data_IF_475764279281
#
_entry.id   IF_475764279281
#
_cell.length_a   1.000
_cell.length_b   1.000
_cell.length_c   1.000
_cell.angle_alpha   90.00
_cell.angle_beta   90.00
_cell.angle_gamma   90.00
#
_symmetry.space_group_name_H-M   'P 1'
#
loop_
_entity.id
_entity.type
_entity.pdbx_description
1 polymer ?
#
# COMPACT_ATOMS: atom_id res chain seq x y z
N UNK A 1 22.70 -0.27 -1.22
CA UNK A 1 21.06 -0.50 -2.11
C UNK A 1 20.13 0.16 -1.01
N UNK A 2 19.95 1.44 -1.10
CA UNK A 2 18.40 1.81 -0.03
C UNK A 2 16.90 1.42 -0.67
N UNK A 3 16.50 0.45 0.01
CA UNK A 3 14.80 0.71 -0.31
C UNK A 3 13.72 1.62 0.61
N UNK A 4 13.41 2.57 -0.59
CA UNK A 4 12.21 3.29 -0.18
C UNK A 4 11.08 3.11 -0.37
N UNK A 5 10.17 2.95 1.11
CA UNK A 5 8.91 2.49 1.48
C UNK A 5 8.10 3.79 0.50
N UNK A 6 7.51 3.73 -0.30
CA UNK A 6 7.15 4.80 -0.85
C UNK A 6 5.55 4.89 -0.80
N UNK A 7 4.79 3.94 -0.35
CA UNK A 7 3.66 3.91 0.27
C UNK A 7 2.86 3.49 1.63
N UNK A 8 2.61 4.08 3.12
CA UNK A 8 2.14 2.80 4.08
C UNK A 8 0.91 2.74 3.84
N UNK A 9 -0.01 2.47 2.54
CA UNK A 9 -1.34 2.15 2.76
C UNK A 9 -1.00 1.08 1.81
N UNK A 10 -2.28 -0.10 1.79
CA UNK A 10 -2.23 -1.36 1.25
C UNK A 10 -1.00 -2.35 1.77
N UNK A 11 -0.64 -3.36 1.19
CA UNK A 11 0.75 -3.92 1.21
C UNK A 11 1.85 -3.55 0.40
N UNK A 12 2.82 -3.74 1.09
CA UNK A 12 4.25 -2.91 0.55
C UNK A 12 4.39 -3.34 -1.19
N UNK A 13 4.48 -2.17 -2.12
CA UNK A 13 4.06 -2.46 -3.54
C UNK A 13 5.61 -3.79 -3.62
N UNK A 14 5.24 -4.17 -4.95
CA UNK A 14 6.00 -5.30 -5.16
C UNK A 14 7.32 -4.81 -5.81
N UNK A 15 8.95 -5.08 -4.60
CA UNK A 15 10.06 -4.65 -5.47
C UNK A 15 10.22 -5.47 -6.11
N UNK A 16 10.77 -4.46 -7.37
CA UNK A 16 11.51 -4.71 -8.58
C UNK A 16 13.08 -4.56 -8.76
N UNK A 17 14.01 -5.88 -7.83
CA UNK A 17 15.04 -5.78 -8.13
C UNK A 17 15.83 -6.04 -9.36
N UNK A 18 16.64 -5.48 -9.87
CA UNK A 18 17.54 -5.43 -10.70
C UNK A 18 18.66 -6.28 -10.62
N UNK A 19 18.84 -7.18 -11.19
CA UNK A 19 19.91 -8.10 -11.38
C UNK A 19 21.39 -7.21 -12.61
N UNK A 20 21.46 -6.29 -12.73
CA UNK A 20 21.95 -5.69 -13.78
C UNK A 20 23.14 -5.58 -12.97
N UNK A 21 23.56 -5.72 -12.04
CA UNK A 21 24.79 -5.23 -10.93
C UNK A 21 25.01 -6.62 -10.62
N UNK A 22 24.26 -7.85 -10.60
CA UNK A 22 24.97 -9.33 -10.22
C UNK A 22 25.56 -9.40 -11.45
N UNK A 23 26.87 -9.10 -10.95
CA UNK A 23 28.16 -9.43 -11.47
C UNK A 23 28.74 -11.12 -11.34
N UNK A 24 28.39 -11.93 -11.95
CA UNK A 24 29.55 -13.35 -11.76
C UNK A 24 30.78 -13.20 -12.11
N UNK A 25 31.39 -13.62 -11.09
CA UNK A 25 32.93 -13.24 -11.15
C UNK A 25 33.28 -14.54 -11.32
N UNK A 26 32.48 -15.48 -11.89
CA UNK A 26 33.13 -16.76 -12.50
C UNK A 26 33.22 -17.10 -14.07
N UNK A 27 32.65 -15.91 -14.62
CA UNK A 27 32.28 -16.02 -15.92
C UNK A 27 32.93 -14.30 -16.90
N UNK A 28 33.02 -13.35 -15.71
CA UNK A 28 33.47 -12.68 -16.70
C UNK A 28 33.61 -11.74 -18.10
N UNK A 29 32.21 -12.06 -18.51
CA UNK A 29 31.37 -11.45 -19.44
C UNK A 29 30.48 -10.81 -19.59
N UNK A 30 30.51 -10.15 -18.34
CA UNK A 30 29.31 -9.18 -18.34
C UNK A 30 28.17 -9.58 -18.69
N UNK A 31 27.51 -10.57 -18.87
CA UNK A 31 26.25 -11.03 -18.88
C UNK A 31 25.40 -11.21 -17.97
N UNK A 32 24.11 -10.31 -17.79
CA UNK A 32 23.19 -10.53 -16.26
C UNK A 32 23.70 -11.69 -16.02
N UNK A 33 24.03 -11.90 -14.43
CA UNK A 33 24.31 -13.19 -13.96
C UNK A 33 22.77 -13.82 -13.82
N UNK A 34 22.77 -15.16 -13.47
CA UNK A 34 21.71 -15.92 -13.70
C UNK A 34 21.04 -16.18 -12.60
N UNK A 35 21.11 -15.00 -11.65
CA UNK A 35 20.91 -15.16 -10.26
C UNK A 35 18.90 -14.68 -10.47
N UNK A 36 18.31 -14.99 -9.73
CA UNK A 36 16.60 -15.12 -9.73
C UNK A 36 16.83 -13.98 -8.11
N UNK A 37 16.25 -12.78 -8.30
CA UNK A 37 15.81 -12.14 -6.85
C UNK A 37 14.29 -12.05 -7.23
N UNK A 38 13.95 -12.88 -6.48
CA UNK A 38 12.27 -13.31 -5.58
C UNK A 38 11.95 -12.26 -4.65
N UNK A 39 10.87 -11.36 -4.88
CA UNK A 39 10.04 -10.71 -3.82
C UNK A 39 8.91 -11.54 -3.43
N UNK A 40 8.50 -11.49 -2.00
CA UNK A 40 6.75 -12.01 -1.72
C UNK A 40 6.54 -10.59 -1.29
N UNK A 41 5.13 -10.37 -1.22
CA UNK A 41 4.40 -9.66 -0.53
C UNK A 41 2.87 -9.98 -0.29
N UNK A 42 2.27 -9.14 0.68
CA UNK A 42 0.74 -9.41 0.70
C UNK A 42 0.48 -10.29 1.85
N UNK A 43 1.88 -10.79 2.74
CA UNK A 43 1.64 -11.95 3.38
C UNK A 43 2.45 -13.16 2.90
N UNK A 44 2.13 -13.11 1.96
CA UNK A 44 3.46 -14.54 1.02
C UNK A 44 4.14 -14.67 1.61
N UNK A 45 4.65 -16.40 1.88
CA UNK A 45 5.63 -16.97 1.81
C UNK A 45 6.70 -17.30 1.13
N UNK A 46 7.78 -17.31 1.72
CA UNK A 46 9.28 -17.39 0.65
C UNK A 46 10.32 -17.96 1.73
N UNK A 47 10.38 -19.57 1.63
CA UNK A 47 11.33 -20.21 2.29
C UNK A 47 11.46 -20.38 3.12
N UNK A 48 10.28 -20.30 4.21
CA UNK A 48 9.57 -20.04 6.09
C UNK A 48 10.25 -18.56 5.85
N UNK A 49 9.74 -17.78 5.64
CA UNK A 49 10.05 -16.48 5.88
C UNK A 49 8.48 -15.30 5.51
N UNK A 50 7.92 -15.06 6.24
CA UNK A 50 6.68 -14.59 5.91
C UNK A 50 6.48 -13.03 5.01
N UNK A 51 6.33 -12.56 4.49
CA UNK A 51 6.33 -10.99 4.55
C UNK A 51 4.73 -10.14 4.83
N UNK A 52 5.13 -8.91 5.17
CA UNK A 52 4.52 -8.32 6.12
C UNK A 52 3.35 -7.69 5.69
N UNK A 53 2.06 -8.05 5.88
CA UNK A 53 0.71 -8.05 4.84
C UNK A 53 0.53 -6.10 6.18
N UNK A 54 -0.01 -5.78 4.27
CA UNK A 54 -0.63 -4.26 5.24
C UNK A 54 -1.73 -4.53 5.68
N UNK A 55 -2.06 -3.72 6.56
CA UNK A 55 -3.11 -3.32 7.48
C UNK A 55 -4.64 -2.28 7.28
N UNK A 56 -3.74 -1.94 5.82
CA UNK A 56 -4.23 -0.65 5.68
C UNK A 56 -4.60 -0.83 4.38
N UNK A 57 -6.29 -0.32 3.95
CA UNK A 57 -6.69 -0.33 2.40
C UNK A 57 -5.83 1.08 1.04
N UNK A 58 -5.78 0.35 0.53
CA UNK A 58 -5.18 0.98 -1.01
C UNK A 58 -6.59 1.21 -2.07
N UNK A 59 -7.35 1.88 -1.22
CA UNK A 59 -8.40 1.87 -1.54
C UNK A 59 -8.63 3.62 -2.18
N UNK A 60 -9.69 4.22 -3.28
CA UNK A 60 -9.73 5.45 -3.31
C UNK A 60 -10.90 5.68 -2.20
N UNK A 61 -10.90 6.81 -1.81
CA UNK A 61 -11.58 7.01 -0.48
C UNK A 61 -12.35 5.90 0.26
N UNK A 62 -11.23 5.10 0.53
CA UNK A 62 -11.20 4.04 1.33
C UNK A 62 -12.85 3.37 0.56
N UNK A 63 -13.05 3.19 -0.12
CA UNK A 63 -14.32 2.66 -0.99
C UNK A 63 -15.34 3.07 -0.01
N UNK A 64 -15.48 4.12 0.36
CA UNK A 64 -16.47 4.41 1.10
C UNK A 64 -17.09 5.93 0.38
N UNK A 65 -16.68 6.71 0.08
CA UNK A 65 -16.95 8.05 -1.29
C UNK A 65 -16.56 7.86 -2.05
N UNK A 66 -16.85 8.96 -3.06
CA UNK A 66 -16.83 9.95 -4.05
C UNK A 66 -15.90 10.69 -4.32
N UNK A 67 -14.41 10.32 -4.59
CA UNK A 67 -13.39 11.37 -5.23
C UNK A 67 -13.55 12.50 -5.88
N UNK A 68 -13.56 14.00 -5.60
CA UNK A 68 -13.42 14.65 -6.18
C UNK A 68 -11.82 15.12 -6.82
N UNK A 69 -11.49 14.74 -7.71
CA UNK A 69 -10.33 14.56 -8.48
C UNK A 69 -9.81 16.31 -8.68
N UNK A 70 -10.82 17.04 -8.72
CA UNK A 70 -10.48 18.57 -8.84
C UNK A 70 -9.54 19.00 -7.48
N UNK A 71 -10.26 19.07 -6.36
CA UNK A 71 -10.01 19.14 -5.03
C UNK A 71 -8.32 18.01 -4.05
N UNK A 72 -8.67 16.81 -4.90
CA UNK A 72 -8.18 15.77 -4.00
C UNK A 72 -8.94 15.26 -2.61
N UNK A 73 -10.30 15.88 -2.11
CA UNK A 73 -11.01 15.43 -1.20
C UNK A 73 -12.09 14.33 -1.43
N UNK A 74 -12.39 13.76 -0.56
CA UNK A 74 -13.43 12.46 -0.73
C UNK A 74 -14.95 13.07 -0.58
N UNK A 75 -16.12 12.63 -0.93
CA UNK A 75 -17.20 13.02 -0.18
C UNK A 75 -17.37 11.47 0.31
N UNK A 76 -17.85 11.58 1.34
CA UNK A 76 -18.33 10.16 1.96
C UNK A 76 -19.75 9.74 2.09
N UNK A 77 -19.79 8.67 1.78
CA UNK A 77 -20.71 7.79 2.03
C UNK A 77 -21.95 8.03 3.62
N UNK A 78 -22.67 7.35 3.92
CA UNK A 78 -23.36 7.83 4.95
C UNK A 78 -23.04 6.55 5.81
N UNK A 79 -22.75 6.71 7.08
CA UNK A 79 -21.82 6.85 7.99
C UNK A 79 -20.08 6.31 8.32
N UNK A 80 -19.40 7.24 6.76
CA UNK A 80 -18.64 7.58 6.84
C UNK A 80 -17.79 8.73 6.84
N UNK A 81 -16.43 8.38 7.55
CA UNK A 81 -15.99 10.10 7.78
C UNK A 81 -14.62 9.94 7.76
N UNK A 82 -13.72 11.56 7.65
CA UNK A 82 -12.54 11.85 8.43
C UNK A 82 -11.50 10.84 8.81
N UNK A 83 -10.85 10.10 8.60
CA UNK A 83 -9.97 9.25 9.78
C UNK A 83 -8.51 9.83 10.31
N UNK A 84 -7.93 9.38 11.26
CA UNK A 84 -6.71 9.80 11.45
C UNK A 84 -5.66 8.82 11.39
N UNK A 85 -6.12 8.19 10.14
CA UNK A 85 -5.10 6.76 9.33
C UNK A 85 -4.72 5.92 10.54
N UNK A 86 -5.35 5.63 11.94
CA UNK A 86 -5.20 4.52 12.84
C UNK A 86 -6.78 4.02 13.09
N UNK A 87 -7.71 4.24 12.36
CA UNK A 87 -9.19 3.56 12.24
C UNK A 87 -9.73 4.46 13.28
N UNK A 88 -9.42 5.55 13.96
CA UNK A 88 -10.58 6.66 14.76
C UNK A 88 -10.47 7.48 13.65
N UNK A 89 -11.58 8.97 14.22
CA UNK A 89 -11.77 10.03 13.78
C UNK A 89 -10.68 11.04 13.38
N UNK A 90 -10.58 11.65 12.19
CA UNK A 90 -9.63 12.65 11.90
C UNK A 90 -9.82 13.85 11.08
N UNK A 91 -8.85 14.06 10.89
CA UNK A 91 -9.23 15.31 9.70
C UNK A 91 -8.39 14.77 7.96
N UNK A 92 -8.26 13.48 7.75
CA UNK A 92 -7.86 13.09 6.41
C UNK A 92 -9.21 12.53 6.35
N UNK A 93 -9.57 12.95 4.81
CA UNK A 93 -10.81 13.19 4.35
C UNK A 93 -10.83 12.19 3.13
N UNK A 94 -10.78 10.68 3.85
CA UNK A 94 -10.45 9.78 3.10
C UNK A 94 -11.92 8.59 3.38
N UNK A 95 -12.84 9.17 4.01
CA UNK A 95 -13.64 8.31 4.26
C UNK A 95 -13.30 6.93 5.14
N UNK A 96 -12.16 6.98 5.99
CA UNK A 96 -11.90 5.66 6.54
C UNK A 96 -12.12 5.66 7.61
N UNK A 97 -12.65 6.25 8.57
CA UNK A 97 -13.68 6.10 9.69
C UNK A 97 -14.98 5.67 9.52
N UNK A 98 -15.42 5.23 10.24
CA UNK A 98 -17.18 4.48 10.05
C UNK A 98 -17.39 5.65 11.57
N UNK A 99 -18.30 6.85 11.09
CA UNK A 99 -19.00 7.11 12.07
C UNK A 99 -20.29 6.38 12.51
N UNK A 100 -20.34 5.73 13.07
CA UNK A 100 -21.80 5.49 14.04
C UNK A 100 -22.88 6.85 14.14
N UNK A 101 -23.48 7.72 13.24
CA UNK A 101 -23.90 8.66 13.42
C UNK A 101 -25.42 7.85 13.45
N UNK A 102 -26.34 7.75 14.03
CA UNK A 102 -27.75 7.41 13.97
C UNK A 102 -28.19 8.55 12.95
N UNK A 103 -29.18 7.52 11.91
CA UNK A 103 -29.85 8.23 11.03
C UNK A 103 -30.96 9.37 11.64
N UNK A 104 -30.91 10.67 11.54
CA UNK A 104 -32.10 11.14 12.46
C UNK A 104 -31.70 12.60 12.04
N UNK A 105 -31.58 13.50 11.24
CA UNK A 105 -32.70 14.55 10.44
C UNK A 105 -32.47 15.39 9.37
N UNK A 106 -33.34 15.80 8.36
CA UNK A 106 -34.48 16.23 8.06
C UNK A 106 -35.44 15.17 7.84
#
# INVERSE_FOLDING_TARGET
MLVDILTELGDLPPLSGSNALLQDRINGDARDGSGSLVFVTGGDSLLGQMSVKGTRENALCSNHGICDFSTGICTCHANFGGSDGNGGPGTIANCGFHEGKPTGGI
#
